data_IF_085167839171
#
_entry.id   IF_085167839171
#
_cell.length_a   1.000
_cell.length_b   1.000
_cell.length_c   1.000
_cell.angle_alpha   90.00
_cell.angle_beta   90.00
_cell.angle_gamma   90.00
#
_symmetry.space_group_name_H-M   'P 1'
#
loop_
_entity.id
_entity.type
_entity.pdbx_description
1 polymer ?
#
# COMPACT_ATOMS: atom_id res chain seq x y z
N UNK A 1 -12.48 10.10 20.64
CA UNK A 1 -11.99 9.44 19.34
C UNK A 1 -13.18 10.45 18.25
N UNK A 2 -12.38 10.64 17.02
CA UNK A 2 -13.08 11.40 16.44
C UNK A 2 -13.89 10.67 15.66
N UNK A 3 -15.40 11.02 15.67
CA UNK A 3 -16.61 10.27 14.99
C UNK A 3 -15.96 9.91 13.19
N UNK A 4 -16.70 8.55 13.45
CA UNK A 4 -16.43 8.19 11.87
C UNK A 4 -17.83 8.17 11.30
N UNK A 5 -18.06 8.52 9.97
CA UNK A 5 -18.59 8.68 9.35
C UNK A 5 -18.82 7.34 8.42
N UNK A 6 -20.32 7.52 7.57
CA UNK A 6 -20.22 6.76 6.34
C UNK A 6 -19.10 7.48 5.50
N UNK A 7 -18.20 6.01 4.43
CA UNK A 7 -17.45 6.58 3.35
C UNK A 7 -16.19 7.14 4.47
N UNK A 8 -15.86 7.03 5.22
CA UNK A 8 -14.74 6.93 5.85
C UNK A 8 -13.83 5.58 5.52
N UNK A 9 -12.54 6.23 5.63
CA UNK A 9 -11.57 4.89 5.66
C UNK A 9 -11.03 4.58 6.84
N UNK A 10 -11.10 3.56 7.35
CA UNK A 10 -10.97 3.19 8.78
C UNK A 10 -9.77 1.61 8.51
N UNK A 11 -9.16 1.58 9.68
CA UNK A 11 -7.77 0.44 9.36
C UNK A 11 -8.29 0.10 11.06
N UNK A 12 -8.06 -1.39 10.82
CA UNK A 12 -8.70 -2.61 11.68
C UNK A 12 -7.26 -2.49 12.68
N UNK A 13 -7.19 -2.30 14.18
CA UNK A 13 -6.50 -2.43 14.80
C UNK A 13 -6.30 -3.77 15.93
N UNK A 14 -7.74 -4.45 15.49
CA UNK A 14 -7.37 -6.11 16.14
C UNK A 14 -7.46 -7.25 14.62
N UNK A 15 -7.01 -8.01 15.55
CA UNK A 15 -7.08 -9.63 14.81
C UNK A 15 -8.12 -10.53 14.21
N UNK A 16 -9.43 -9.88 15.45
CA UNK A 16 -10.40 -10.89 15.47
C UNK A 16 -11.23 -10.93 14.08
N UNK A 17 -10.74 -10.24 12.62
CA UNK A 17 -11.79 -10.48 11.82
C UNK A 17 -10.58 -11.23 10.71
N UNK A 18 -9.44 -11.87 10.89
CA UNK A 18 -8.68 -12.67 10.33
C UNK A 18 -9.15 -13.65 9.57
N UNK A 19 -10.20 -14.33 9.98
CA UNK A 19 -10.85 -15.62 9.59
C UNK A 19 -11.78 -15.53 8.23
N UNK A 20 -11.82 -13.87 8.58
CA UNK A 20 -13.03 -12.90 7.44
C UNK A 20 -11.89 -12.63 6.19
N UNK A 21 -11.06 -12.76 6.24
CA UNK A 21 -9.92 -12.18 5.32
C UNK A 21 -9.91 -11.01 5.47
N UNK A 22 -9.42 -10.14 6.66
CA UNK A 22 -9.63 -9.13 6.64
C UNK A 22 -8.64 -9.04 8.32
N UNK A 23 -7.03 -9.39 8.12
CA UNK A 23 -6.20 -9.12 9.56
C UNK A 23 -6.28 -7.64 10.05
N UNK A 24 -5.11 -7.98 11.01
CA UNK A 24 -5.02 -6.49 11.63
C UNK A 24 -4.41 -5.55 10.68
N UNK A 25 -4.70 -4.36 10.70
CA UNK A 25 -4.25 -3.30 9.73
C UNK A 25 -4.78 -3.13 8.16
N UNK A 26 -5.38 -4.24 8.24
CA UNK A 26 -6.56 -3.95 7.16
C UNK A 26 -7.23 -2.74 6.70
N UNK A 27 -7.54 -1.97 5.88
CA UNK A 27 -8.00 -0.75 5.19
C UNK A 27 -9.13 -0.96 4.75
N UNK A 28 -10.33 -0.55 5.12
CA UNK A 28 -11.88 -1.07 4.64
C UNK A 28 -12.61 0.83 4.61
N UNK A 29 -13.94 0.63 4.38
CA UNK A 29 -14.46 1.91 4.05
C UNK A 29 -15.60 1.45 4.72
N UNK A 30 -16.07 2.22 5.80
CA UNK A 30 -17.29 2.36 6.33
C UNK A 30 -18.58 2.59 5.20
N UNK A 31 -19.82 1.50 4.96
CA UNK A 31 -20.76 1.81 4.62
C UNK A 31 -21.72 2.19 4.82
N UNK A 32 -21.87 1.90 6.85
CA UNK A 32 -23.35 2.79 7.65
C UNK A 32 -22.80 2.31 8.70
N UNK A 33 -23.17 2.90 9.38
CA UNK A 33 -23.25 3.09 11.45
C UNK A 33 -24.10 3.19 11.56
N UNK A 34 -24.64 1.77 12.60
CA UNK A 34 -26.00 1.53 13.01
C UNK A 34 -26.02 2.19 14.29
N UNK A 35 -27.02 2.04 14.49
CA UNK A 35 -27.73 2.78 15.85
C UNK A 35 -27.23 2.63 17.35
N UNK A 36 -26.73 1.59 17.22
CA UNK A 36 -25.99 0.99 18.31
C UNK A 36 -24.24 1.40 18.59
N UNK A 37 -24.09 2.16 17.05
CA UNK A 37 -22.71 2.47 17.12
C UNK A 37 -21.95 1.63 15.88
N UNK A 38 -21.88 0.29 16.14
CA UNK A 38 -21.83 -0.18 14.90
C UNK A 38 -21.27 -0.29 14.03
N UNK A 39 -20.23 -0.46 13.30
CA UNK A 39 -20.07 -0.01 11.76
C UNK A 39 -20.27 -0.97 11.22
N UNK A 40 -20.62 -1.28 9.81
CA UNK A 40 -20.71 -1.57 8.51
C UNK A 40 -19.44 -1.24 7.64
N UNK A 41 -18.32 -2.21 7.61
CA UNK A 41 -17.08 -2.15 7.07
C UNK A 41 -16.30 -2.79 5.58
N UNK A 42 -16.66 -2.49 4.72
CA UNK A 42 -16.21 -3.18 3.35
C UNK A 42 -14.83 -3.61 3.24
N UNK A 43 -14.32 -4.27 3.07
CA UNK A 43 -12.99 -4.84 3.11
C UNK A 43 -12.94 -5.06 1.43
N UNK A 44 -12.20 -4.77 0.74
CA UNK A 44 -11.71 -4.48 -1.09
C UNK A 44 -10.57 -5.04 -0.67
N UNK A 45 -9.94 -5.95 -2.14
CA UNK A 45 -8.78 -6.13 -2.61
C UNK A 45 -8.24 -4.68 -3.48
N UNK A 46 -7.33 -3.91 -2.52
CA UNK A 46 -6.67 -2.80 -3.70
C UNK A 46 -6.43 -3.03 -4.61
N UNK A 47 -6.07 -4.49 -5.05
CA UNK A 47 -5.33 -4.52 -6.85
C UNK A 47 -6.58 -4.68 -8.08
N UNK A 48 -7.11 -5.44 -7.29
CA UNK A 48 -8.76 -6.31 -7.97
C UNK A 48 -9.87 -4.86 -7.89
N UNK A 49 -10.16 -4.15 -6.91
CA UNK A 49 -11.56 -3.58 -6.34
C UNK A 49 -12.41 -4.33 -6.06
N UNK A 50 -12.30 -6.13 -5.98
CA UNK A 50 -13.24 -6.96 -5.29
C UNK A 50 -13.39 -6.73 -3.66
N UNK A 51 -14.64 -6.42 -3.74
CA UNK A 51 -15.01 -7.12 -2.11
C UNK A 51 -14.40 -8.63 -1.37
N UNK A 52 -13.85 -8.55 -0.53
CA UNK A 52 -13.17 -9.43 0.34
C UNK A 52 -13.96 -9.98 1.23
N UNK A 53 -14.52 -8.78 2.11
CA UNK A 53 -15.31 -9.47 3.23
C UNK A 53 -16.31 -7.49 3.40
N UNK A 54 -16.91 -8.57 3.92
CA UNK A 54 -18.42 -7.52 4.67
C UNK A 54 -18.41 -7.33 6.09
N UNK A 55 -18.05 -6.88 6.42
CA UNK A 55 -17.89 -6.77 8.66
C UNK A 55 -18.46 -6.42 9.44
N UNK A 56 -19.64 -6.68 10.55
CA UNK A 56 -19.38 -5.84 11.13
C UNK A 56 -18.70 -5.64 12.61
N UNK A 57 -18.36 -4.64 12.74
CA UNK A 57 -17.23 -3.64 13.18
C UNK A 57 -17.87 -3.27 14.12
N UNK A 58 -16.96 -3.03 15.71
CA UNK A 58 -17.12 -2.31 16.83
C UNK A 58 -16.23 -0.88 16.51
N UNK A 59 -16.56 0.63 16.87
CA UNK A 59 -15.71 1.47 17.16
C UNK A 59 -14.69 1.10 17.42
N UNK A 60 -14.42 0.60 18.67
CA UNK A 60 -12.85 0.29 19.48
C UNK A 60 -12.20 -0.75 18.41
N UNK A 61 -12.32 -1.07 17.18
CA UNK A 61 -11.57 -2.59 16.93
C UNK A 61 -11.17 -1.53 15.48
N UNK A 62 -11.53 -0.27 15.57
CA UNK A 62 -11.07 0.51 14.13
C UNK A 62 -10.37 1.72 14.67
N UNK A 63 -9.57 2.46 13.84
CA UNK A 63 -8.84 3.87 13.72
C UNK A 63 -9.20 4.45 12.05
N UNK A 64 -9.42 5.77 12.24
CA UNK A 64 -9.03 6.57 10.89
C UNK A 64 -7.86 6.37 10.57
N UNK A 65 -8.14 5.98 9.17
CA UNK A 65 -7.10 5.63 8.14
C UNK A 65 -5.98 6.61 7.64
N UNK A 66 -5.03 6.94 7.78
CA UNK A 66 -3.94 8.05 7.63
C UNK A 66 -3.92 8.01 5.65
N UNK A 67 -4.47 8.74 5.51
CA UNK A 67 -4.44 8.74 3.27
C UNK A 67 -3.23 9.13 3.32
N UNK A 68 -2.05 9.22 3.80
CA UNK A 68 -0.28 9.30 3.43
C UNK A 68 -0.29 7.84 3.15
N UNK A 69 -0.06 6.97 4.80
CA UNK A 69 -0.34 5.90 4.69
C UNK A 69 -0.93 4.97 3.65
N UNK A 70 -2.14 5.22 3.54
CA UNK A 70 -2.55 4.69 2.72
C UNK A 70 -2.03 4.56 0.76
N UNK A 71 -1.75 5.97 0.65
CA UNK A 71 -1.75 6.08 -0.81
C UNK A 71 0.02 5.47 -0.61
N UNK A 72 1.01 5.62 0.02
CA UNK A 72 1.61 4.92 0.18
C UNK A 72 1.98 3.15 0.00
N UNK A 73 1.43 2.63 0.84
CA UNK A 73 0.78 1.39 -0.10
C UNK A 73 0.14 1.33 -0.56
N UNK A 74 -0.70 2.34 -1.34
CA UNK A 74 -1.18 1.98 -2.99
C UNK A 74 0.41 1.78 -4.01
N UNK A 75 0.96 2.82 -3.35
CA UNK A 75 2.39 2.64 -4.30
C UNK A 75 3.15 1.73 -4.09
N UNK A 76 3.70 1.15 -3.19
CA UNK A 76 4.33 0.29 -2.94
C UNK A 76 3.84 -1.20 -3.26
N UNK A 77 2.48 -1.79 -3.77
CA UNK A 77 1.35 -2.58 -4.14
C UNK A 77 1.96 -2.30 -5.52
N UNK A 78 1.91 -1.18 -6.29
CA UNK A 78 1.93 -1.03 -7.95
C UNK A 78 3.75 -1.24 -7.84
N UNK A 79 4.65 -1.21 -6.95
CA UNK A 79 5.90 -1.31 -7.46
C UNK A 79 6.00 -3.10 -7.02
N UNK A 80 5.28 -3.67 -5.95
CA UNK A 80 5.22 -5.08 -5.54
C UNK A 80 4.52 -5.96 -6.83
N UNK A 81 3.57 -5.51 -7.96
CA UNK A 81 3.18 -5.74 -9.26
C UNK A 81 3.83 -6.52 -9.87
N UNK A 82 3.47 -7.46 -10.12
CA UNK A 82 3.88 -8.49 -11.95
C UNK A 82 4.41 -7.62 -12.68
N UNK A 83 4.84 -7.94 -13.60
CA UNK A 83 5.17 -6.79 -14.96
C UNK A 83 4.44 -6.53 -15.69
N UNK A 84 3.51 -7.18 -15.84
CA UNK A 84 2.13 -7.26 -16.70
C UNK A 84 1.27 -6.37 -16.05
N UNK A 85 1.15 -6.28 -15.36
CA UNK A 85 0.12 -5.25 -14.01
C UNK A 85 0.58 -4.22 -14.27
N UNK A 86 2.24 -3.61 -14.02
CA UNK A 86 2.76 -2.47 -14.05
C UNK A 86 2.77 -1.84 -15.19
N UNK A 87 2.88 -2.82 -16.56
CA UNK A 87 3.22 -2.43 -17.68
C UNK A 87 1.19 -1.49 -18.49
N UNK A 88 0.13 -2.62 -17.43
CA UNK A 88 -1.15 -2.09 -17.85
C UNK A 88 -1.09 -1.00 -17.13
N UNK A 89 -0.55 -0.80 -16.25
CA UNK A 89 -0.58 0.39 -15.50
C UNK A 89 0.04 1.82 -15.82
N UNK A 90 0.94 1.55 -16.33
CA UNK A 90 2.01 2.49 -17.17
C UNK A 90 1.26 2.82 -18.73
N UNK A 91 0.63 1.87 -19.49
CA UNK A 91 0.20 2.55 -20.79
C UNK A 91 -1.15 3.11 -20.07
N UNK A 92 -2.10 3.30 -19.27
CA UNK A 92 -2.91 3.81 -18.91
C UNK A 92 -2.85 5.12 -18.32
N UNK A 93 -1.55 5.41 -18.52
CA UNK A 93 -0.97 6.94 -17.98
C UNK A 93 -0.59 7.67 -18.80
N UNK A 94 -0.77 7.21 -20.47
CA UNK A 94 -0.45 7.81 -21.74
C UNK A 94 0.72 7.16 -22.59
N UNK A 95 1.33 7.77 -23.72
CA UNK A 95 2.49 7.55 -24.36
C UNK A 95 3.53 7.79 -23.53
N UNK A 96 4.73 7.30 -23.24
CA UNK A 96 5.94 7.82 -22.80
C UNK A 96 6.02 7.82 -21.32
N UNK A 97 5.19 6.86 -20.74
CA UNK A 97 5.17 6.72 -19.17
C UNK A 97 6.16 5.76 -19.29
N UNK A 98 7.25 5.57 -18.46
CA UNK A 98 8.59 4.92 -17.82
C UNK A 98 8.20 4.26 -16.89
N UNK A 99 9.30 3.40 -16.44
CA UNK A 99 8.93 3.00 -15.12
C UNK A 99 9.15 3.60 -13.53
N UNK A 100 10.18 5.11 -14.56
CA UNK A 100 10.29 6.47 -13.59
C UNK A 100 8.88 6.26 -12.66
N UNK A 101 7.55 7.15 -13.55
CA UNK A 101 6.09 6.80 -12.97
C UNK A 101 5.77 6.36 -12.16
N UNK A 102 6.25 4.77 -12.08
CA UNK A 102 5.47 3.96 -11.12
C UNK A 102 6.50 4.80 -9.47
N UNK A 103 7.33 4.74 -9.39
CA UNK A 103 8.54 4.98 -8.19
C UNK A 103 7.91 6.98 -8.11
N UNK A 104 7.51 7.19 -8.74
CA UNK A 104 7.45 9.05 -8.24
C UNK A 104 6.53 9.03 -7.31
N UNK A 105 5.06 8.24 -7.18
CA UNK A 105 3.82 8.37 -5.91
C UNK A 105 4.72 7.76 -4.54
N UNK A 106 5.65 6.50 -4.81
CA UNK A 106 6.53 6.33 -3.73
C UNK A 106 7.34 7.97 -2.92
N UNK A 107 8.20 8.10 -3.86
CA UNK A 107 9.31 9.19 -3.44
C UNK A 107 8.52 10.04 -2.82
N UNK A 108 7.72 10.43 -3.20
CA UNK A 108 6.69 11.38 -2.61
C UNK A 108 6.00 11.72 -1.59
N UNK A 109 5.34 10.49 -0.90
CA UNK A 109 5.02 9.70 0.27
C UNK A 109 5.94 9.07 1.16
N UNK A 110 7.44 8.79 0.52
CA UNK A 110 7.87 7.88 1.55
C UNK A 110 8.15 8.95 2.96
N UNK A 111 8.72 9.83 2.93
CA UNK A 111 9.14 10.61 3.72
C UNK A 111 8.14 11.30 4.53
N UNK A 112 7.06 11.68 4.71
CA UNK A 112 5.70 11.99 5.13
C UNK A 112 5.54 11.12 5.78
N UNK A 113 5.32 9.85 5.14
CA UNK A 113 4.65 8.39 5.67
C UNK A 113 5.06 8.02 6.62
N UNK A 114 6.62 7.94 6.82
CA UNK A 114 7.43 7.45 7.86
C UNK A 114 7.34 8.48 9.03
N UNK A 115 7.51 9.64 8.78
CA UNK A 115 7.13 10.66 9.92
C UNK A 115 6.10 10.44 10.83
N UNK A 116 5.05 9.50 10.02
CA UNK A 116 3.79 9.27 10.85
C UNK A 116 3.39 8.13 11.88
N UNK A 117 4.72 7.18 11.50
CA UNK A 117 4.76 5.81 12.12
C UNK A 117 5.03 6.05 13.03
N UNK A 118 4.90 5.40 14.32
CA UNK A 118 5.16 5.44 15.63
C UNK A 118 6.45 4.81 15.69
N UNK A 119 6.97 4.77 16.88
CA UNK A 119 8.68 4.29 17.42
C UNK A 119 8.26 2.16 17.89
N UNK A 120 6.57 2.29 17.58
CA UNK A 120 6.07 0.68 17.75
C UNK A 120 7.23 -0.57 17.36
N UNK A 121 8.00 -1.39 17.48
CA UNK A 121 8.37 -2.45 17.10
C UNK A 121 8.07 -2.93 15.48
N UNK A 122 6.45 -3.46 15.93
CA UNK A 122 6.05 -3.38 14.80
C UNK A 122 6.51 -2.78 13.29
N UNK A 123 6.29 -0.86 13.73
CA UNK A 123 6.20 0.13 12.66
C UNK A 123 8.22 -0.09 12.77
N UNK A 124 8.66 -0.24 13.36
CA UNK A 124 10.33 -0.63 13.16
C UNK A 124 10.79 -1.31 12.25
N UNK A 125 10.28 -2.57 12.01
CA UNK A 125 10.56 -3.60 11.15
C UNK A 125 10.22 -3.24 9.68
N UNK A 126 9.11 -2.78 9.82
CA UNK A 126 8.19 -2.12 8.99
C UNK A 126 9.38 -0.68 8.03
N UNK A 127 9.43 -0.08 8.93
CA UNK A 127 10.17 1.13 8.50
C UNK A 127 11.78 0.73 7.68
N UNK A 128 11.98 -0.56 8.51
CA UNK A 128 13.65 -0.71 8.13
C UNK A 128 13.23 -1.30 6.25
N UNK A 129 12.22 -2.36 5.91
CA UNK A 129 11.98 -2.29 4.45
C UNK A 129 11.28 -1.56 3.71
N UNK A 130 11.15 -0.37 4.31
CA UNK A 130 10.73 0.73 3.36
C UNK A 130 12.06 1.61 3.16
N UNK A 131 12.53 1.96 4.18
CA UNK A 131 14.36 1.75 3.93
C UNK A 131 14.98 1.01 3.21
N UNK A 132 14.89 0.18 3.13
CA UNK A 132 15.58 -0.59 2.13
C UNK A 132 15.04 -0.53 0.14
N UNK A 133 13.94 -0.24 0.12
CA UNK A 133 13.24 0.06 -0.99
C UNK A 133 13.95 0.93 -1.57
N UNK A 134 13.83 2.32 -0.40
CA UNK A 134 13.98 3.41 -0.63
C UNK A 134 15.61 3.75 -1.55
N UNK A 135 16.57 3.01 -0.67
CA UNK A 135 18.02 3.22 -0.59
C UNK A 135 17.85 2.28 -2.27
N UNK A 136 17.46 1.09 -2.71
CA UNK A 136 17.31 0.20 -3.78
C UNK A 136 17.15 1.62 -4.56
N UNK A 137 16.02 2.05 -4.67
CA UNK A 137 15.71 3.36 -5.76
C UNK A 137 16.62 4.42 -6.28
N UNK A 138 16.43 4.68 -4.90
CA UNK A 138 17.56 5.94 -4.94
C UNK A 138 19.15 5.09 -5.56
N UNK A 139 19.49 3.81 -5.57
CA UNK A 139 20.68 3.25 -6.71
C UNK A 139 19.87 3.24 -8.09
N UNK A 140 18.93 2.83 -8.17
CA UNK A 140 18.89 3.03 -9.63
C UNK A 140 18.76 4.46 -10.49
N UNK A 141 18.22 5.47 -9.62
CA UNK A 141 18.21 7.06 -10.39
C UNK A 141 19.72 7.09 -10.09
N UNK A 142 20.96 6.35 -9.09
CA UNK A 142 21.78 7.59 -9.42
C UNK A 142 22.99 6.62 -10.63
N UNK A 143 22.52 5.49 -11.17
CA UNK A 143 23.29 4.97 -12.37
C UNK A 143 23.26 5.92 -13.66
N UNK A 144 22.45 7.05 -13.59
CA UNK A 144 22.34 7.27 -14.61
C UNK A 144 21.50 6.79 -15.91
N UNK A 145 21.26 5.57 -15.94
CA UNK A 145 21.13 5.04 -17.27
C UNK A 145 19.34 5.00 -17.84
N UNK A 146 19.30 5.46 -18.94
CA UNK A 146 17.85 5.77 -19.01
C UNK A 146 17.33 4.22 -19.65
N UNK A 147 17.63 3.20 -19.90
CA UNK A 147 17.54 1.91 -20.17
C UNK A 147 16.76 1.18 -19.07
N UNK A 148 16.90 1.61 -17.80
CA UNK A 148 16.59 1.01 -16.71
C UNK A 148 14.98 1.59 -16.31
N UNK A 149 14.43 2.17 -17.44
CA UNK A 149 13.26 2.50 -16.91
C UNK A 149 11.95 2.73 -17.78
N UNK A 150 12.73 1.71 -18.91
CA UNK A 150 11.90 1.15 -20.31
C UNK A 150 10.72 0.35 -19.73
N UNK A 151 9.55 -0.14 -20.53
CA UNK A 151 9.03 -0.90 -20.72
C UNK A 151 9.36 -2.26 -20.85
N UNK A 152 10.72 -2.32 -21.32
CA UNK A 152 12.07 -3.58 -21.37
C UNK A 152 12.55 -3.96 -20.39
N UNK A 153 12.42 -3.26 -19.54
CA UNK A 153 13.50 -3.10 -18.28
C UNK A 153 12.77 -3.47 -17.11
N UNK A 154 11.46 -3.11 -17.00
CA UNK A 154 10.10 -3.43 -16.50
C UNK A 154 10.06 -4.81 -16.24
N UNK A 155 9.62 -5.39 -17.39
CA UNK A 155 9.69 -6.98 -18.02
C UNK A 155 10.77 -7.79 -17.90
N UNK A 156 12.16 -7.77 -17.53
CA UNK A 156 12.54 -8.64 -18.23
C UNK A 156 14.28 -8.14 -16.94
N UNK A 157 14.50 -6.87 -16.86
CA UNK A 157 15.41 -6.79 -16.20
C UNK A 157 15.54 -7.50 -14.39
N UNK A 158 17.10 -7.58 -13.96
CA UNK A 158 17.25 -8.17 -12.40
C UNK A 158 17.14 -7.08 -11.78
N UNK A 159 16.96 -5.54 -11.89
CA UNK A 159 17.03 -4.67 -11.40
C UNK A 159 14.97 -4.49 -10.86
N UNK A 160 14.48 -4.57 -11.60
CA UNK A 160 13.45 -4.58 -11.29
C UNK A 160 12.42 -5.69 -11.27
N UNK A 161 13.01 -7.19 -11.29
CA UNK A 161 12.76 -7.79 -10.50
C UNK A 161 13.05 -7.88 -8.81
N UNK A 162 13.78 -7.44 -8.32
CA UNK A 162 14.82 -7.03 -7.50
C UNK A 162 14.00 -6.05 -6.53
N UNK A 163 13.48 -4.79 -7.00
CA UNK A 163 12.70 -3.65 -6.92
C UNK A 163 11.02 -4.22 -5.88
N UNK A 164 10.66 -5.47 -7.23
CA UNK A 164 9.29 -6.10 -6.72
C UNK A 164 9.85 -7.26 -5.42
N UNK A 165 10.55 -8.02 -5.33
CA UNK A 165 11.01 -8.47 -4.10
C UNK A 165 11.04 -7.92 -2.70
N UNK A 166 11.86 -6.35 -2.73
CA UNK A 166 11.71 -5.64 -1.79
C UNK A 166 10.54 -5.10 -1.43
N UNK A 167 9.83 -4.42 -2.47
CA UNK A 167 8.58 -3.91 -2.35
C UNK A 167 7.59 -5.11 -1.71
N UNK A 168 7.63 -6.20 -2.04
CA UNK A 168 6.56 -7.09 -1.30
C UNK A 168 7.02 -7.65 -0.43
N UNK A 169 8.84 -7.51 0.33
CA UNK A 169 8.92 -7.94 1.45
C UNK A 169 8.23 -6.67 2.65
N UNK A 170 8.27 -5.42 1.57
CA UNK A 170 7.32 -4.29 2.84
C UNK A 170 6.01 -4.47 2.93
N UNK A 171 5.12 -5.08 1.74
CA UNK A 171 3.76 -5.68 2.54
C UNK A 171 3.89 -6.94 3.13
N UNK A 172 4.47 -7.96 2.98
CA UNK A 172 4.56 -8.97 3.87
C UNK A 172 4.72 -8.55 5.65
N UNK A 173 6.16 -7.30 5.76
CA UNK A 173 5.99 -7.26 6.87
C UNK A 173 5.17 -6.11 8.02
N UNK A 174 4.17 -5.14 6.77
CA UNK A 174 3.04 -4.72 7.12
C UNK A 174 1.80 -5.59 7.49
N UNK A 175 1.54 -6.95 7.41
CA UNK A 175 0.69 -8.15 7.30
C UNK A 175 -0.53 -7.96 5.90
N UNK A 176 0.00 -7.53 5.05
CA UNK A 176 -0.51 -7.21 3.32
C UNK A 176 -0.54 -8.44 2.71
#
# INVERSE_FOLDING_TARGET
>A
MTPVNPYDRVRLITDRYRSSGAPIDTIGYVLEVYLDGGLEVEVSDPASGVTRALLSVRPEDVEPADELLVRLMASVRALAANPTVQLESLASMGPGAGGDELTIEFDRLFRPAVALLSSSPRDRAYMLRLADLDDWLASLRNRSDPSLWTAEAIARSDEWTKLRELASAVLLERGD
#
